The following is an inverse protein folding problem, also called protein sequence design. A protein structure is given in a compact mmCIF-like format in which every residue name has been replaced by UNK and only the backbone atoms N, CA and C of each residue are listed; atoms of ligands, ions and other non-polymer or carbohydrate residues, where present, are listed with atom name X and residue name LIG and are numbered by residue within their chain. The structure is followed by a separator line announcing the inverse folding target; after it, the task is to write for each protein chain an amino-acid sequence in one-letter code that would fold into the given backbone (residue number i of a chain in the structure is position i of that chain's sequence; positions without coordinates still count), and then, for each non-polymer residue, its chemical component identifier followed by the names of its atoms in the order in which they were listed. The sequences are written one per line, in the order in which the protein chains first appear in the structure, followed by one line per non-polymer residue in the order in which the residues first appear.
data_IF_537158121067
#
_entry.id   IF_537158121067
#
_cell.length_a   1.000
_cell.length_b   1.000
_cell.length_c   1.000
_cell.angle_alpha   90.00
_cell.angle_beta   90.00
_cell.angle_gamma   90.00
#
_symmetry.space_group_name_H-M   'P 1'
#
loop_
_entity.id
_entity.type
_entity.pdbx_description
1 polymer ?
#
# COMPACT_ATOMS: atom_id res chain seq x y z
N UNK A 1 -40.76 -36.99 50.80
CA UNK A 1 -40.64 -35.74 50.04
C UNK A 1 -38.91 -35.82 49.66
N UNK A 2 -38.72 -36.88 49.02
CA UNK A 2 -37.28 -36.34 48.27
C UNK A 2 -36.93 -35.63 46.90
N UNK A 3 -36.40 -34.50 47.25
CA UNK A 3 -36.19 -33.33 46.02
C UNK A 3 -35.07 -33.77 45.52
N UNK A 4 -35.83 -34.65 43.96
CA UNK A 4 -34.50 -34.66 42.54
C UNK A 4 -34.06 -33.60 42.29
N UNK A 5 -32.13 -33.31 42.82
CA UNK A 5 -31.54 -32.05 41.83
C UNK A 5 -31.46 -32.56 40.21
N UNK A 6 -31.73 -32.12 39.49
CA UNK A 6 -31.20 -32.62 38.32
C UNK A 6 -30.23 -31.39 38.10
N UNK A 7 -28.63 -31.91 37.64
CA UNK A 7 -27.84 -30.76 37.45
C UNK A 7 -27.69 -30.41 35.96
N UNK A 8 -28.02 -29.54 35.04
CA UNK A 8 -27.87 -29.25 34.19
C UNK A 8 -26.44 -29.57 33.61
N UNK A 9 -25.44 -30.40 33.33
CA UNK A 9 -24.56 -29.26 32.71
C UNK A 9 -24.75 -29.22 31.13
N UNK A 10 -24.43 -27.73 31.13
CA UNK A 10 -24.38 -26.93 30.16
C UNK A 10 -23.17 -26.67 29.56
N UNK A 11 -22.25 -27.48 28.76
CA UNK A 11 -20.92 -27.20 27.74
C UNK A 11 -21.43 -26.14 26.72
N UNK A 12 -20.66 -25.25 27.45
CA UNK A 12 -20.60 -24.36 26.70
C UNK A 12 -19.55 -24.31 25.53
N UNK A 13 -19.80 -24.56 24.59
CA UNK A 13 -18.64 -24.96 23.48
C UNK A 13 -18.23 -23.46 22.94
N UNK A 14 -17.16 -22.83 23.82
CA UNK A 14 -16.64 -21.43 23.20
C UNK A 14 -16.31 -21.63 21.80
N UNK A 15 -16.77 -21.21 21.02
CA UNK A 15 -16.10 -20.72 19.57
C UNK A 15 -14.92 -20.26 20.21
N UNK A 16 -13.86 -20.81 19.53
CA UNK A 16 -12.59 -19.48 19.62
C UNK A 16 -12.58 -18.40 18.85
N UNK A 17 -12.56 -17.61 19.65
CA UNK A 17 -12.45 -15.80 18.86
C UNK A 17 -11.55 -15.79 18.08
N UNK A 18 -11.13 -16.44 16.56
CA UNK A 18 -10.38 -15.93 15.86
C UNK A 18 -10.15 -14.86 16.13
N UNK A 19 -9.21 -14.57 17.26
CA UNK A 19 -8.31 -13.38 17.16
C UNK A 19 -7.74 -12.91 15.98
N UNK A 20 -7.93 -11.69 15.06
CA UNK A 20 -7.80 -11.18 14.11
C UNK A 20 -6.07 -10.88 13.97
N UNK A 21 -5.46 -11.46 14.84
CA UNK A 21 -4.46 -11.39 14.81
C UNK A 21 -3.29 -11.93 14.11
N UNK A 22 -2.65 -11.68 12.84
CA UNK A 22 -1.92 -12.02 11.92
C UNK A 22 -1.72 -11.73 10.41
N UNK A 23 -2.96 -10.76 9.83
CA UNK A 23 -3.16 -10.19 8.88
C UNK A 23 -2.55 -9.22 8.55
N UNK A 24 -1.15 -9.43 8.08
CA UNK A 24 -0.10 -8.05 7.82
C UNK A 24 -0.74 -7.78 6.45
N UNK A 25 -0.87 -6.39 6.53
CA UNK A 25 -1.24 -5.16 5.10
C UNK A 25 -0.02 -5.41 4.47
N UNK A 26 0.86 -5.97 4.47
CA UNK A 26 2.19 -6.33 3.25
C UNK A 26 1.88 -7.78 2.92
N UNK A 27 1.60 -8.28 2.92
CA UNK A 27 1.03 -9.92 2.48
C UNK A 27 0.02 -9.40 1.14
N UNK A 28 0.47 -8.43 0.68
CA UNK A 28 -0.36 -8.36 -1.20
C UNK A 28 0.82 -8.50 -2.58
N UNK A 29 2.12 -8.79 -2.03
CA UNK A 29 3.34 -8.92 -2.73
C UNK A 29 3.18 -8.30 -3.57
N UNK A 30 3.25 -7.77 -4.92
CA UNK A 30 3.60 -6.50 -5.68
C UNK A 30 2.21 -5.64 -5.40
N UNK A 31 1.11 -6.03 -4.82
CA UNK A 31 0.19 -5.09 -5.10
C UNK A 31 0.03 -4.33 -3.60
N UNK A 32 0.78 -4.84 -2.37
CA UNK A 32 1.01 -4.15 -1.44
C UNK A 32 1.19 -2.57 -1.23
N UNK A 33 0.51 -1.95 -0.50
CA UNK A 33 0.35 -0.37 -0.85
C UNK A 33 1.67 0.11 -0.07
N UNK A 34 2.28 1.48 -0.43
CA UNK A 34 3.92 1.79 -0.40
C UNK A 34 3.68 2.00 1.15
N UNK A 35 4.31 1.23 1.73
CA UNK A 35 4.84 2.05 3.23
C UNK A 35 5.89 2.50 3.69
N UNK A 36 6.20 3.47 4.51
CA UNK A 36 7.62 4.21 4.98
C UNK A 36 8.13 3.45 5.34
N UNK A 37 9.47 3.30 4.78
CA UNK A 37 10.63 2.40 5.35
C UNK A 37 11.33 3.22 6.29
N UNK A 38 11.50 4.72 6.58
CA UNK A 38 12.00 5.25 7.73
C UNK A 38 11.93 4.94 9.45
N UNK A 39 10.75 3.98 9.36
CA UNK A 39 10.29 3.57 10.91
C UNK A 39 10.81 2.01 10.79
N UNK A 40 11.68 1.56 9.64
CA UNK A 40 11.86 -0.02 9.63
C UNK A 40 12.97 -0.05 10.68
N UNK A 41 13.19 -1.21 11.92
CA UNK A 41 14.33 -1.62 12.10
C UNK A 41 15.80 -1.26 11.57
N UNK A 42 15.66 -1.85 10.03
CA UNK A 42 17.12 -1.57 9.36
C UNK A 42 17.02 0.25 9.46
N UNK A 43 16.30 0.70 9.07
CA UNK A 43 16.62 2.08 9.22
C UNK A 43 17.00 2.87 10.65
N UNK A 44 16.91 2.46 12.38
CA UNK A 44 16.94 2.48 13.05
C UNK A 44 18.43 2.06 13.43
N UNK A 45 18.46 0.98 13.02
CA UNK A 45 20.33 0.48 12.85
C UNK A 45 21.27 1.12 12.11
N UNK A 46 20.91 1.24 10.70
CA UNK A 46 21.42 2.10 10.37
C UNK A 46 22.28 3.56 10.48
N UNK A 47 20.82 4.19 11.29
CA UNK A 47 21.05 5.91 11.45
C UNK A 47 22.18 5.66 12.85
N UNK A 48 21.75 4.40 14.12
CA UNK A 48 22.71 4.36 14.62
C UNK A 48 23.93 3.91 14.94
N UNK A 49 24.34 3.06 13.79
CA UNK A 49 25.85 2.49 13.28
C UNK A 49 26.46 3.96 12.17
N UNK A 50 25.97 4.77 11.68
CA UNK A 50 26.36 6.14 11.27
C UNK A 50 26.52 7.47 12.38
N UNK A 51 26.20 7.25 13.65
CA UNK A 51 26.56 7.80 14.59
C UNK A 51 27.82 7.78 15.36
N UNK A 52 28.60 6.81 15.06
CA UNK A 52 29.56 5.85 15.06
C UNK A 52 30.50 6.79 13.89
N UNK A 53 30.31 7.23 12.52
CA UNK A 53 31.46 7.96 11.77
C UNK A 53 30.89 9.45 12.17
N UNK A 54 31.89 9.89 12.23
CA UNK A 54 32.34 11.63 12.23
C UNK A 54 31.90 12.49 11.14
N UNK A 55 30.90 11.71 10.29
CA UNK A 55 30.86 12.65 9.11
C UNK A 55 30.17 12.95 9.56
N UNK A 56 30.34 14.97 9.71
CA UNK A 56 28.44 15.85 9.93
C UNK A 56 28.24 15.92 8.13
N UNK A 57 27.09 16.22 7.94
CA UNK A 57 26.31 16.70 6.94
C UNK A 57 26.99 18.11 6.47
N UNK A 58 27.24 18.70 6.95
CA UNK A 58 28.45 20.18 6.84
C UNK A 58 29.48 19.68 5.69
N UNK A 59 30.08 18.42 5.87
CA UNK A 59 31.70 17.95 5.40
C UNK A 59 31.02 17.33 3.82
N UNK A 60 29.78 17.23 3.78
CA UNK A 60 29.53 16.65 2.29
C UNK A 60 28.49 17.38 1.11
N UNK A 61 29.41 17.41 0.15
CA UNK A 61 27.86 17.97 -1.11
C UNK A 61 27.36 16.39 -1.28
N UNK A 62 26.64 17.17 -2.12
CA UNK A 62 25.87 16.41 -2.77
C UNK A 62 25.84 16.81 -4.36
N UNK A 63 26.14 15.79 -4.36
CA UNK A 63 27.08 15.85 -6.44
C UNK A 63 25.70 14.99 -7.15
N UNK A 64 25.31 14.25 -7.10
CA UNK A 64 24.17 13.84 -7.85
C UNK A 64 23.36 13.04 -6.85
N UNK A 65 21.68 12.95 -7.48
CA UNK A 65 20.91 12.12 -6.66
C UNK A 65 20.26 11.60 -8.05
N UNK A 66 20.06 10.09 -8.38
CA UNK A 66 19.58 9.09 -9.12
C UNK A 66 18.15 8.81 -8.47
N UNK A 67 17.12 8.20 -8.82
CA UNK A 67 16.12 7.30 -8.51
C UNK A 67 15.52 6.84 -9.49
N UNK A 68 15.11 5.77 -9.09
CA UNK A 68 14.21 4.66 -10.11
C UNK A 68 13.06 4.48 -9.37
N UNK A 69 11.83 4.62 -9.83
CA UNK A 69 10.81 4.51 -8.43
C UNK A 69 9.51 3.51 -9.60
N UNK A 70 9.05 2.51 -9.48
CA UNK A 70 7.83 2.17 -9.81
C UNK A 70 6.42 3.39 -10.00
N UNK A 71 5.80 3.11 -10.94
CA UNK A 71 4.58 3.55 -10.40
C UNK A 71 4.08 3.45 -9.41
N UNK A 72 2.88 4.42 -8.82
CA UNK A 72 2.40 4.23 -7.65
C UNK A 72 0.92 2.87 -7.86
N UNK A 73 0.43 3.10 -6.50
CA UNK A 73 -0.77 2.03 -6.72
C UNK A 73 -2.06 2.40 -7.79
N UNK A 74 -2.40 1.94 -8.45
CA UNK A 74 -2.94 1.49 -9.83
C UNK A 74 -4.55 0.99 -9.64
N UNK A 75 -5.28 1.35 -10.24
CA UNK A 75 -6.33 0.58 -10.45
C UNK A 75 -5.78 -0.77 -10.94
N UNK A 76 -6.89 -2.16 -11.03
CA UNK A 76 -6.94 -3.30 -11.98
C UNK A 76 -6.61 -3.05 -13.41
N UNK A 77 -5.68 -4.06 -14.32
CA UNK A 77 -5.80 -4.17 -15.29
C UNK A 77 -6.94 -4.52 -16.09
N UNK A 78 -7.03 -4.27 -16.96
CA UNK A 78 -8.36 -4.85 -17.95
C UNK A 78 -9.00 -6.03 -17.52
N UNK A 79 -7.91 -7.12 -17.48
CA UNK A 79 -8.17 -8.52 -17.36
C UNK A 79 -8.55 -8.95 -16.09
N UNK A 80 -7.57 -8.59 -14.80
CA UNK A 80 -7.95 -8.65 -13.79
C UNK A 80 -9.26 -7.68 -13.29
N UNK A 81 -9.98 -6.86 -13.97
CA UNK A 81 -10.80 -6.01 -13.60
C UNK A 81 -12.22 -7.35 -14.52
N UNK A 82 -12.01 -8.12 -15.10
CA UNK A 82 -12.96 -8.65 -16.06
C UNK A 82 -13.17 -10.28 -14.69
N UNK A 83 -11.66 -10.47 -14.40
CA UNK A 83 -11.58 -11.75 -13.72
C UNK A 83 -12.50 -11.51 -12.35
N UNK A 84 -12.18 -10.13 -11.55
CA UNK A 84 -12.82 -9.52 -10.22
C UNK A 84 -14.52 -9.41 -10.34
N UNK A 85 -14.72 -9.17 -11.87
CA UNK A 85 -16.02 -9.06 -11.76
C UNK A 85 -16.96 -10.65 -11.69
N UNK A 86 -16.43 -11.28 -12.95
CA UNK A 86 -16.99 -12.87 -12.75
C UNK A 86 -16.88 -13.22 -11.20
N UNK A 87 -15.87 -13.59 -11.00
CA UNK A 87 -16.24 -13.50 -9.54
C UNK A 87 -16.88 -13.32 -8.96
N UNK A 88 -17.62 -12.03 -8.48
CA UNK A 88 -18.63 -11.37 -7.88
C UNK A 88 -19.35 -11.83 -8.38
N UNK A 89 -19.99 -12.09 -9.78
CA UNK A 89 -20.91 -12.35 -10.35
C UNK A 89 -21.32 -13.90 -9.65
N UNK A 90 -20.48 -14.64 -9.87
CA UNK A 90 -20.24 -16.07 -9.36
C UNK A 90 -20.74 -16.22 -7.72
N UNK A 91 -20.17 -15.06 -7.23
CA UNK A 91 -20.55 -15.39 -5.45
C UNK A 91 -21.63 -14.99 -5.44
N UNK A 92 -22.55 -13.68 -6.07
CA UNK A 92 -23.75 -13.18 -5.74
C UNK A 92 -25.07 -13.72 -6.39
N UNK A 93 -24.49 -14.34 -7.34
CA UNK A 93 -25.86 -15.22 -8.17
C UNK A 93 -25.41 -16.64 -7.58
N UNK A 94 -24.55 -17.75 -7.47
CA UNK A 94 -24.50 -19.08 -6.84
C UNK A 94 -24.14 -19.21 -5.60
N UNK A 95 -23.62 -18.02 -4.87
CA UNK A 95 -23.71 -18.26 -3.33
C UNK A 95 -24.04 -17.03 -2.05
N UNK A 96 -24.96 -16.58 -2.96
CA UNK A 96 -25.05 -15.64 -1.91
C UNK A 96 -26.36 -15.83 -0.53
N UNK A 97 -26.70 -16.99 -0.67
CA UNK A 97 -26.82 -17.23 0.85
C UNK A 97 -25.95 -18.15 2.02
N UNK A 98 -24.98 -17.98 1.54
CA UNK A 98 -23.01 -18.16 2.24
C UNK A 98 -22.40 -16.97 2.17
N UNK A 99 -22.52 -15.77 1.72
CA UNK A 99 -21.69 -14.72 1.52
C UNK A 99 -22.13 -13.51 2.43
N UNK A 100 -21.51 -12.99 3.23
CA UNK A 100 -21.79 -11.59 3.95
C UNK A 100 -22.74 -10.87 2.87
N UNK A 101 -23.46 -10.30 4.19
CA UNK A 101 -24.57 -9.13 3.53
C UNK A 101 -24.28 -8.12 2.44
N UNK A 102 -22.99 -7.85 2.85
CA UNK A 102 -21.88 -6.39 2.52
C UNK A 102 -21.89 -7.02 0.97
N UNK A 103 -21.45 -8.26 1.19
CA UNK A 103 -21.14 -8.13 -0.85
C UNK A 103 -22.04 -9.24 -1.61
N UNK A 104 -23.22 -9.00 -1.17
CA UNK A 104 -24.37 -9.86 -1.76
C UNK A 104 -24.83 -8.88 -3.04
N UNK A 105 -24.58 -7.11 -3.03
CA UNK A 105 -25.12 -6.18 -3.49
C UNK A 105 -24.12 -5.32 -3.43
N UNK A 106 -22.38 -5.87 -3.45
CA UNK A 106 -21.23 -5.03 -3.69
C UNK A 106 -20.99 -4.76 -4.85
N UNK A 107 -20.57 -3.81 -5.68
CA UNK A 107 -20.36 -3.42 -7.12
C UNK A 107 -18.75 -2.51 -6.68
N UNK A 108 -17.77 -2.67 -7.63
CA UNK A 108 -16.31 -2.31 -7.76
C UNK A 108 -16.64 -0.59 -7.64
N UNK A 109 -16.07 0.23 -7.28
CA UNK A 109 -16.03 1.96 -7.16
C UNK A 109 -14.73 2.49 -8.21
N UNK A 110 -14.67 1.78 -8.89
CA UNK A 110 -14.50 1.88 -10.32
C UNK A 110 -15.17 1.42 -11.73
N UNK A 111 -14.47 1.80 -13.01
CA UNK A 111 -15.06 1.68 -14.12
C UNK A 111 -13.96 1.29 -15.05
N UNK A 112 -14.21 0.54 -15.80
CA UNK A 112 -13.55 0.04 -17.30
C UNK A 112 -12.37 1.17 -17.52
N UNK A 113 -13.08 2.34 -17.90
CA UNK A 113 -12.16 3.01 -18.58
C UNK A 113 -11.06 3.52 -17.52
N UNK A 114 -10.86 3.36 -16.05
CA UNK A 114 -9.88 3.69 -15.07
C UNK A 114 -8.72 2.14 -15.41
N UNK A 115 -8.64 1.45 -15.89
CA UNK A 115 -8.00 0.37 -16.45
C UNK A 115 -6.83 0.46 -16.32
N UNK A 116 -5.78 0.13 -15.38
CA UNK A 116 -4.85 0.20 -15.23
C UNK A 116 -3.91 1.52 -15.09
N UNK A 117 -4.98 2.86 -14.79
CA UNK A 117 -4.40 3.83 -14.48
C UNK A 117 -4.35 4.13 -12.88
N UNK A 118 -3.38 5.49 -13.01
CA UNK A 118 -2.71 5.41 -11.27
C UNK A 118 -3.93 5.95 -10.61
N UNK A 119 -4.40 5.18 -9.49
CA UNK A 119 -5.20 5.77 -8.71
C UNK A 119 -5.05 7.04 -7.58
N UNK A 120 -5.96 7.42 -7.31
CA UNK A 120 -5.40 8.85 -6.01
C UNK A 120 -4.65 8.67 -5.10
N UNK A 121 -5.02 7.44 -4.52
CA UNK A 121 -3.89 7.02 -3.73
C UNK A 121 -2.22 6.57 -4.18
N UNK A 122 -2.37 6.21 -5.28
CA UNK A 122 -0.53 6.43 -5.97
C UNK A 122 -0.38 7.79 -6.46
N UNK A 123 -0.72 8.61 -7.13
CA UNK A 123 -0.54 10.16 -6.95
C UNK A 123 -0.47 10.31 -5.32
N UNK A 124 -1.02 10.28 -4.05
CA UNK A 124 -0.25 10.84 -2.85
C UNK A 124 0.74 10.27 -2.15
N UNK A 125 0.80 9.00 -2.18
CA UNK A 125 2.32 7.97 -2.59
C UNK A 125 3.43 8.67 -2.74
N UNK A 126 3.23 9.07 -3.83
CA UNK A 126 4.14 9.55 -4.96
C UNK A 126 4.67 10.94 -4.59
N UNK A 127 3.99 11.99 -4.26
CA UNK A 127 3.45 13.39 -3.57
C UNK A 127 4.39 13.05 -2.03
N UNK A 128 3.80 12.35 -1.64
CA UNK A 128 4.59 11.77 -0.35
C UNK A 128 6.17 11.29 -0.38
N UNK A 129 6.66 10.56 -1.66
CA UNK A 129 7.65 9.87 -1.67
C UNK A 129 8.82 11.07 -2.05
N UNK A 130 8.09 12.38 -2.98
CA UNK A 130 8.73 13.15 -3.62
C UNK A 130 9.16 14.20 -2.47
N UNK A 131 8.33 14.54 -1.78
CA UNK A 131 9.02 15.21 -0.20
C UNK A 131 9.39 15.16 0.74
N UNK A 132 9.37 13.41 0.65
CA UNK A 132 10.31 12.54 1.43
C UNK A 132 11.90 12.88 0.99
N UNK A 133 11.90 12.54 -0.38
CA UNK A 133 13.24 12.34 -1.14
C UNK A 133 13.63 14.42 -1.24
N UNK A 134 13.10 15.16 -0.98
CA UNK A 134 13.80 16.50 -1.04
C UNK A 134 13.97 16.86 0.65
N UNK A 135 13.42 16.48 1.58
CA UNK A 135 13.78 16.72 2.86
C UNK A 135 15.22 15.88 2.94
N UNK A 136 15.32 14.95 2.35
CA UNK A 136 16.78 14.21 2.60
C UNK A 136 17.81 15.08 1.74
N UNK A 137 17.67 15.61 0.95
CA UNK A 137 18.93 16.65 0.18
C UNK A 137 19.07 18.41 0.63
N UNK A 138 17.65 18.31 1.62
CA UNK A 138 17.37 19.94 1.97
C UNK A 138 17.68 21.34 0.66
N UNK A 139 18.79 21.87 0.84
CA UNK A 139 19.41 23.15 0.32
C UNK A 139 20.39 22.89 -0.99
N UNK A 140 20.83 21.54 -1.11
CA UNK A 140 21.61 21.09 -2.47
C UNK A 140 20.94 20.73 -3.21
N UNK A 141 19.29 21.07 -3.30
CA UNK A 141 18.78 21.05 -4.51
C UNK A 141 17.50 22.24 -4.65
N UNK A 142 17.73 22.78 -5.74
CA UNK A 142 16.79 24.11 -5.56
C UNK A 142 14.98 23.98 -5.43
N UNK A 143 14.09 24.49 -4.74
CA UNK A 143 12.78 24.38 -4.54
C UNK A 143 11.93 24.39 -6.18
N UNK A 144 12.49 25.07 -6.87
CA UNK A 144 11.87 25.34 -8.14
C UNK A 144 12.31 24.52 -9.08
N UNK A 145 11.24 24.09 -10.19
CA UNK A 145 11.75 22.79 -10.86
C UNK A 145 12.24 24.12 -12.36
N UNK A 146 13.82 22.96 -12.52
CA UNK A 146 14.62 23.44 -13.86
C UNK A 146 14.78 22.54 -14.85
N UNK A 147 14.02 22.28 -16.18
CA UNK A 147 14.85 21.26 -16.89
C UNK A 147 15.78 20.81 -17.02
N UNK A 148 16.84 22.05 -16.72
CA UNK A 148 18.15 21.71 -17.01
C UNK A 148 19.09 21.11 -15.90
N UNK A 149 18.42 21.13 -14.88
CA UNK A 149 19.09 20.34 -13.51
C UNK A 149 18.27 19.07 -13.24
N UNK A 150 17.20 18.89 -13.94
CA UNK A 150 15.90 18.05 -13.08
C UNK A 150 16.08 17.06 -14.41
N UNK A 151 16.36 15.87 -14.88
CA UNK A 151 15.92 14.85 -15.84
C UNK A 151 15.12 14.05 -15.53
N UNK A 152 13.74 14.38 -15.73
CA UNK A 152 12.52 13.15 -15.42
C UNK A 152 12.56 12.54 -16.82
N UNK A 153 12.77 11.44 -16.45
CA UNK A 153 12.26 9.87 -17.74
C UNK A 153 11.25 9.44 -17.24
N UNK A 154 10.32 8.48 -18.01
CA UNK A 154 9.27 7.20 -17.84
C UNK A 154 9.30 6.37 -19.03
N UNK A 155 8.82 5.77 -18.99
CA UNK A 155 8.31 4.83 -19.58
C UNK A 155 6.91 5.05 -20.78
N UNK A 156 6.97 4.31 -21.54
CA UNK A 156 5.37 4.16 -22.38
C UNK A 156 4.56 4.49 -21.94
N UNK A 157 4.53 3.88 -20.55
CA UNK A 157 2.66 3.57 -20.35
C UNK A 157 2.40 5.10 -19.22
N UNK A 158 1.12 5.27 -19.40
CA UNK A 158 0.34 6.85 -19.39
C UNK A 158 0.66 6.55 -17.32
N UNK A 159 0.04 5.20 -16.65
CA UNK A 159 0.36 5.90 -14.91
C UNK A 159 1.77 5.63 -15.23
N UNK A 160 2.75 5.55 -15.54
CA UNK A 160 4.42 6.29 -15.29
C UNK A 160 4.54 7.31 -15.56
N UNK A 161 3.74 8.09 -16.60
CA UNK A 161 4.27 9.68 -16.77
C UNK A 161 3.08 10.30 -15.75
N UNK A 162 2.23 10.14 -15.59
CA UNK A 162 1.42 10.22 -14.26
C UNK A 162 2.08 10.29 -12.95
N UNK A 163 2.90 9.10 -12.51
CA UNK A 163 3.46 9.17 -11.11
C UNK A 163 4.89 10.13 -11.39
N UNK A 164 4.94 10.33 -12.75
CA UNK A 164 6.54 11.22 -12.89
C UNK A 164 6.22 12.71 -12.66
N UNK A 165 4.49 12.78 -12.89
CA UNK A 165 4.19 14.53 -12.61
C UNK A 165 3.53 15.11 -10.94
N UNK A 166 3.35 13.29 -10.75
CA UNK A 166 2.38 13.70 -9.17
C UNK A 166 3.74 14.27 -8.28
#
# INVERSE_FOLDING_TARGET
MLDKFVVVFIIFVSLPSISADNFSLQSFGTKTKYWDQSDSSLAATLRANISDLAVNASDLELVQLQQVSRHGSRFPTKGNMGEIADLLDKLQLSFSNVIPNWLKNYSLSYNSTDAGELAPTGFAELAGYGSRSRHSVMDSIPVTYNASLFKLAHTSSARTADSAKA
#
